data_IF_858414660671
#
_entry.id   IF_858414660671
#
_cell.length_a   1.000
_cell.length_b   1.000
_cell.length_c   1.000
_cell.angle_alpha   90.00
_cell.angle_beta   90.00
_cell.angle_gamma   90.00
#
_symmetry.space_group_name_H-M   'P 1'
#
loop_
_entity.id
_entity.type
_entity.pdbx_description
1 polymer ?
#
# COMPACT_ATOMS: atom_id res chain seq x y z
N UNK A 1 9.37 8.61 -17.06
CA UNK A 1 8.30 7.48 -17.48
C UNK A 1 7.67 7.84 -15.83
N UNK A 2 6.09 7.48 -15.87
CA UNK A 2 5.36 7.52 -14.31
C UNK A 2 5.62 6.28 -13.90
N UNK A 3 5.62 5.86 -12.67
CA UNK A 3 5.36 5.08 -12.33
C UNK A 3 3.82 4.34 -12.81
N UNK A 4 3.68 2.95 -12.49
CA UNK A 4 2.22 2.60 -13.07
C UNK A 4 1.80 2.34 -13.97
N UNK A 5 3.07 3.00 -14.96
CA UNK A 5 2.31 2.50 -16.62
C UNK A 5 3.45 1.87 -17.11
N UNK A 6 4.43 1.13 -16.46
CA UNK A 6 5.44 -0.10 -16.82
C UNK A 6 5.44 -0.92 -15.74
N UNK A 7 4.77 -2.46 -16.57
CA UNK A 7 4.70 -3.25 -16.13
C UNK A 7 5.36 -3.86 -14.75
N UNK A 8 6.36 -3.78 -14.99
CA UNK A 8 7.89 -3.61 -13.55
C UNK A 8 7.15 -2.82 -12.48
N UNK A 9 6.23 -1.71 -12.40
CA UNK A 9 5.73 -1.60 -11.13
C UNK A 9 4.76 -1.50 -10.55
N UNK A 10 3.68 -2.59 -11.49
CA UNK A 10 2.34 -3.52 -10.37
C UNK A 10 3.12 -4.60 -10.60
N UNK A 11 2.70 -4.72 -9.25
CA UNK A 11 2.96 -6.21 -8.60
C UNK A 11 1.10 -6.58 -7.48
N UNK A 12 1.08 -7.54 -7.86
CA UNK A 12 -0.57 -8.24 -7.57
C UNK A 12 -0.46 -9.41 -6.95
N UNK A 13 -0.90 -9.46 -5.62
CA UNK A 13 -0.31 -10.58 -4.94
C UNK A 13 -2.17 -11.80 -5.36
N UNK A 14 -1.73 -12.56 -4.72
CA UNK A 14 -3.34 -13.41 -4.79
C UNK A 14 -3.81 -13.28 -3.45
N UNK A 15 -4.73 -13.45 -3.67
CA UNK A 15 -5.80 -13.55 -2.66
C UNK A 15 -5.48 -13.50 -0.96
N UNK A 16 -5.15 -15.15 -1.44
CA UNK A 16 -4.66 -15.73 -0.12
C UNK A 16 -3.39 -15.75 0.24
N UNK A 17 -2.78 -15.00 -0.23
CA UNK A 17 -1.22 -14.29 -0.02
C UNK A 17 -1.49 -12.83 0.78
N UNK A 18 -2.53 -12.17 -0.11
CA UNK A 18 -2.78 -10.75 0.60
C UNK A 18 -3.50 -10.98 2.33
N UNK A 19 -4.75 -12.30 2.23
CA UNK A 19 -5.05 -12.82 3.39
C UNK A 19 -4.12 -13.02 4.49
N UNK A 20 -3.42 -13.72 4.12
CA UNK A 20 -2.18 -14.19 5.13
C UNK A 20 -1.61 -13.06 5.57
N UNK A 21 -1.57 -12.23 5.01
CA UNK A 21 -0.49 -10.83 5.52
C UNK A 21 -1.62 -10.10 6.60
N UNK A 22 -2.62 -10.10 6.43
CA UNK A 22 -3.60 -9.08 6.82
C UNK A 22 -3.73 -10.08 7.93
N UNK A 23 -4.18 -11.50 8.34
CA UNK A 23 -4.23 -12.04 9.61
C UNK A 23 -2.88 -11.99 10.57
N UNK A 24 -1.98 -11.86 10.15
CA UNK A 24 -0.85 -11.95 10.49
C UNK A 24 -0.43 -10.94 11.12
N UNK A 25 -1.38 -9.34 11.10
CA UNK A 25 -1.23 -8.35 11.75
C UNK A 25 -3.19 -7.72 12.63
N UNK A 26 -2.82 -7.40 13.68
CA UNK A 26 -3.67 -7.07 14.43
C UNK A 26 -3.87 -5.63 13.70
N UNK A 27 -5.11 -5.31 12.97
CA UNK A 27 -4.96 -3.92 12.01
C UNK A 27 -6.28 -3.52 13.53
N UNK A 28 -6.91 -4.41 14.26
CA UNK A 28 -7.64 -3.34 14.79
C UNK A 28 -6.91 -2.42 15.83
N UNK A 29 -5.48 -2.79 15.76
CA UNK A 29 -4.69 -2.27 17.11
C UNK A 29 -4.30 -0.75 16.44
N UNK A 30 -4.94 -0.13 14.95
CA UNK A 30 -4.54 1.02 14.65
C UNK A 30 -5.43 1.99 14.76
N UNK A 31 -5.58 3.30 14.68
CA UNK A 31 -6.99 3.54 14.47
C UNK A 31 -7.24 4.16 12.61
N UNK A 32 -6.39 3.97 11.84
CA UNK A 32 -6.31 4.33 10.09
C UNK A 32 -5.32 3.49 9.72
N UNK A 33 -5.71 2.82 8.57
CA UNK A 33 -5.21 1.61 7.75
C UNK A 33 -5.22 2.85 6.26
N UNK A 34 -3.98 2.74 6.06
CA UNK A 34 -3.73 2.91 4.93
C UNK A 34 -2.81 1.86 3.55
N UNK A 35 -2.94 1.93 2.80
CA UNK A 35 -3.04 1.13 1.69
C UNK A 35 -2.42 2.30 0.23
N UNK A 36 -1.12 2.27 0.22
CA UNK A 36 -0.76 3.40 -0.58
C UNK A 36 -0.40 2.92 -2.01
N UNK A 37 -0.60 1.61 -2.86
CA UNK A 37 -1.08 1.23 -4.23
C UNK A 37 -2.07 0.15 -4.24
N UNK A 38 -2.84 0.79 -4.13
CA UNK A 38 -4.40 0.33 -3.87
C UNK A 38 -5.09 -0.75 -5.69
N UNK A 39 -4.40 -0.18 -6.53
CA UNK A 39 -5.12 -1.19 -7.51
C UNK A 39 -6.36 -1.05 -8.31
N UNK A 40 -6.70 -2.51 -7.99
CA UNK A 40 -7.65 -3.01 -8.29
C UNK A 40 -8.45 -3.22 -7.25
N UNK A 41 -8.12 -2.79 -5.94
CA UNK A 41 -8.81 -3.05 -4.92
C UNK A 41 -8.21 -4.67 -4.03
N UNK A 42 -7.98 -5.00 -4.53
CA UNK A 42 -7.62 -6.70 -4.67
C UNK A 42 -7.48 -6.93 -2.65
N UNK A 43 -6.40 -5.93 -2.43
CA UNK A 43 -5.76 -5.71 -1.12
C UNK A 43 -6.75 -4.91 -0.34
N UNK A 44 -6.99 -4.13 -0.75
CA UNK A 44 -7.88 -2.65 0.25
C UNK A 44 -9.18 -3.21 0.40
N UNK A 45 -10.23 -4.14 -0.49
CA UNK A 45 -11.09 -4.69 0.16
C UNK A 45 -11.19 -5.79 0.81
N UNK A 46 -10.39 -6.54 1.04
CA UNK A 46 -9.91 -7.75 2.39
C UNK A 46 -9.28 -6.92 3.34
N UNK A 47 -9.33 -5.62 3.85
CA UNK A 47 -9.25 -4.63 4.69
C UNK A 47 -10.60 -4.78 5.39
N UNK A 48 -10.68 -4.85 6.54
CA UNK A 48 -12.09 -5.25 7.65
C UNK A 48 -11.31 -4.10 8.20
N UNK A 49 -11.76 -2.38 8.17
CA UNK A 49 -11.35 -1.77 8.80
C UNK A 49 -12.20 -0.62 8.64
N UNK A 50 -12.67 0.27 9.68
CA UNK A 50 -13.49 1.57 8.93
C UNK A 50 -13.01 2.51 8.81
N UNK A 51 -11.70 2.74 9.19
CA UNK A 51 -11.13 4.14 8.18
C UNK A 51 -9.62 3.53 7.91
N UNK A 52 -9.83 2.86 6.52
CA UNK A 52 -9.27 2.28 5.52
C UNK A 52 -8.81 3.76 4.48
N UNK A 53 -7.83 4.10 4.00
CA UNK A 53 -7.38 4.51 2.48
C UNK A 53 -6.60 3.66 2.16
N UNK A 54 -7.45 3.96 0.89
CA UNK A 54 -6.70 3.30 -0.27
C UNK A 54 -6.43 4.77 -1.34
N UNK A 55 -5.04 4.27 -2.13
CA UNK A 55 -4.60 5.47 -2.76
C UNK A 55 -4.09 4.77 -4.03
N UNK A 56 -3.93 5.09 -5.51
CA UNK A 56 -3.83 4.38 -6.32
C UNK A 56 -3.02 5.78 -7.61
N UNK A 57 -2.32 5.86 -8.57
CA UNK A 57 -2.31 6.94 -9.01
C UNK A 57 -3.11 6.50 -9.96
N UNK A 58 -3.92 5.56 -10.86
CA UNK A 58 -4.59 5.05 -12.14
C UNK A 58 -5.60 3.87 -10.99
N UNK A 59 -6.49 4.60 -10.09
CA UNK A 59 -7.35 3.58 -9.23
C UNK A 59 -8.26 2.82 -10.79
N UNK A 60 -8.42 1.51 -10.04
CA UNK A 60 -9.31 0.24 -10.97
C UNK A 60 -10.25 -0.13 -9.82
N UNK A 61 -10.63 0.31 -8.89
CA UNK A 61 -12.02 0.34 -8.41
C UNK A 61 -12.45 1.38 -7.53
N UNK A 62 -13.81 1.49 -7.05
CA UNK A 62 -14.30 2.74 -6.45
C UNK A 62 -13.01 2.93 -4.97
N UNK A 63 -14.01 4.20 -4.52
CA UNK A 63 -13.30 4.23 -3.27
C UNK A 63 -11.74 5.07 -2.75
N UNK A 64 -11.24 4.47 -3.73
CA UNK A 64 -9.93 5.21 -3.90
C UNK A 64 -9.55 6.63 -4.26
N UNK A 65 -8.53 7.20 -3.11
CA UNK A 65 -7.82 8.07 -3.64
C UNK A 65 -7.22 8.08 -5.06
N UNK A 66 -7.45 8.92 -6.07
CA UNK A 66 -6.32 8.83 -7.26
C UNK A 66 -5.23 10.32 -6.89
N UNK A 67 -3.99 9.60 -6.51
CA UNK A 67 -3.24 10.35 -5.79
C UNK A 67 -1.49 9.61 -6.22
N UNK A 68 -0.70 10.40 -6.63
CA UNK A 68 0.71 9.89 -6.16
C UNK A 68 0.97 9.86 -4.40
N UNK A 69 1.29 8.37 -4.06
CA UNK A 69 1.58 8.45 -2.86
C UNK A 69 2.63 9.11 -2.38
N UNK A 70 3.54 9.05 -2.84
CA UNK A 70 4.80 10.18 -3.04
C UNK A 70 4.96 11.50 -2.32
N UNK A 71 3.66 12.24 -3.27
CA UNK A 71 3.00 13.44 -3.07
C UNK A 71 2.22 13.47 -1.55
N UNK A 72 1.59 12.49 -1.55
CA UNK A 72 0.61 12.63 -0.36
C UNK A 72 0.64 12.11 1.38
N UNK A 73 -0.13 12.77 1.93
CA UNK A 73 -0.16 12.58 3.73
C UNK A 73 -0.97 12.37 4.23
N UNK A 74 -1.58 12.17 5.21
CA UNK A 74 -2.76 12.04 5.36
C UNK A 74 -3.08 13.28 6.61
N UNK A 75 -4.35 13.63 6.46
CA UNK A 75 -4.70 14.89 7.41
C UNK A 75 -4.74 14.53 9.22
N UNK A 76 -4.21 13.47 9.84
CA UNK A 76 -4.63 12.88 10.65
C UNK A 76 -3.03 12.48 11.55
N UNK A 77 -2.49 12.32 12.70
CA UNK A 77 -1.66 11.83 13.24
C UNK A 77 -1.82 11.22 14.24
N UNK A 78 -2.77 10.06 13.98
CA UNK A 78 -3.09 9.05 15.04
C UNK A 78 -3.19 8.01 14.63
N UNK A 79 -2.84 6.86 15.63
CA UNK A 79 -2.09 5.95 14.97
C UNK A 79 -2.08 5.07 13.59
N UNK A 80 -0.99 5.18 12.87
CA UNK A 80 -1.10 4.77 11.26
C UNK A 80 -0.30 3.30 11.06
N UNK A 81 -1.30 2.24 10.28
CA UNK A 81 -0.50 1.35 9.82
C UNK A 81 -1.07 1.31 8.05
N UNK A 82 0.50 1.22 7.39
CA UNK A 82 0.74 1.13 6.25
C UNK A 82 0.32 0.02 6.03
N UNK A 83 -0.21 -0.28 4.80
CA UNK A 83 0.46 -2.12 4.09
C UNK A 83 -0.10 -2.27 3.10
N UNK A 84 0.41 -3.13 2.29
CA UNK A 84 -0.11 -3.31 1.14
C UNK A 84 1.32 -4.35 0.03
N UNK A 85 1.12 -4.12 -1.17
CA UNK A 85 1.88 -4.37 -2.01
C UNK A 85 2.78 -3.46 -3.21
N UNK A 86 4.08 -2.55 -2.35
CA UNK A 86 3.92 -1.05 -3.22
C UNK A 86 4.58 -1.83 -4.42
N UNK A 87 4.65 -0.92 -5.73
CA UNK A 87 5.12 -0.98 -7.32
C UNK A 87 6.63 -0.71 -6.79
N UNK A 88 7.28 -2.02 -7.26
CA UNK A 88 8.68 -2.24 -7.19
C UNK A 88 9.94 -1.07 -7.74
N UNK A 89 9.28 -0.51 -9.28
CA UNK A 89 10.40 0.05 -9.83
C UNK A 89 11.43 -0.84 -9.91
N UNK A 90 12.45 0.15 -10.83
CA UNK A 90 13.92 -0.76 -11.17
C UNK A 90 14.40 -0.53 -9.97
N UNK A 91 14.99 -2.11 -9.80
CA UNK A 91 15.88 -2.52 -8.32
C UNK A 91 15.38 -2.08 -7.42
N UNK A 92 13.96 -2.25 -7.57
CA UNK A 92 13.35 -2.12 -5.65
C UNK A 92 13.22 -0.70 -5.32
N UNK A 93 14.05 0.18 -6.45
CA UNK A 93 13.63 1.84 -6.19
C UNK A 93 12.78 2.28 -5.44
N UNK A 94 11.62 2.23 -6.32
CA UNK A 94 10.45 2.58 -6.15
C UNK A 94 9.82 2.56 -4.80
N UNK A 95 9.92 0.87 -4.37
CA UNK A 95 9.15 0.46 -3.46
C UNK A 95 9.92 1.06 -2.33
N UNK A 96 11.09 1.08 -2.21
CA UNK A 96 12.45 2.05 -1.49
C UNK A 96 11.58 3.63 -0.83
N UNK A 97 11.59 4.19 -2.02
CA UNK A 97 10.73 5.47 -1.77
C UNK A 97 9.45 5.46 -1.20
N UNK A 98 8.39 4.40 -1.45
CA UNK A 98 7.24 4.08 -0.85
C UNK A 98 7.11 4.14 0.53
N UNK A 99 8.06 2.68 1.23
CA UNK A 99 8.72 2.44 2.20
C UNK A 99 8.95 3.82 3.25
N UNK A 100 10.18 4.61 2.77
CA UNK A 100 11.20 5.81 3.16
C UNK A 100 9.63 6.83 3.69
N UNK A 101 8.90 6.93 2.44
CA UNK A 101 7.38 8.07 2.33
C UNK A 101 6.75 7.51 3.68
N UNK A 102 6.52 6.45 3.86
CA UNK A 102 5.40 5.08 4.98
C UNK A 102 5.73 5.93 5.94
N UNK A 103 7.46 5.98 6.76
CA UNK A 103 7.27 6.07 7.44
C UNK A 103 7.66 7.61 7.96
N UNK A 104 7.17 8.43 7.31
CA UNK A 104 7.24 9.98 7.97
C UNK A 104 5.98 10.12 8.73
N UNK A 105 5.04 9.07 8.44
CA UNK A 105 3.62 9.42 9.29
C UNK A 105 3.34 8.16 9.90
N UNK A 106 3.57 6.39 9.34
CA UNK A 106 3.09 5.13 9.81
C UNK A 106 3.75 5.02 11.54
N UNK A 107 3.18 4.12 12.45
CA UNK A 107 3.63 3.83 13.24
C UNK A 107 3.88 2.46 12.81
N UNK A 108 3.57 1.54 11.67
CA UNK A 108 3.90 0.67 11.44
C UNK A 108 3.81 0.03 9.68
N UNK A 109 5.16 -0.24 8.95
CA UNK A 109 5.12 -0.39 7.41
C UNK A 109 4.93 -1.81 7.49
N UNK A 110 4.09 -2.44 6.88
CA UNK A 110 4.00 -3.85 6.67
C UNK A 110 3.80 -3.98 4.84
N UNK A 111 4.61 -4.28 3.97
CA UNK A 111 4.43 -4.51 2.74
C UNK A 111 5.31 -6.21 2.19
N UNK A 112 4.14 -6.41 0.94
CA UNK A 112 4.55 -7.89 0.45
C UNK A 112 5.38 -7.27 -0.91
N UNK A 113 6.85 -8.09 -0.48
CA UNK A 113 7.71 -7.49 -1.37
C UNK A 113 8.07 -8.66 -2.38
N UNK A 114 8.67 -9.09 -3.45
CA UNK A 114 9.01 -10.30 -4.19
C UNK A 114 10.60 -10.73 -3.27
N UNK A 115 10.32 -12.48 -2.78
CA UNK A 115 12.12 -12.31 -2.75
C UNK A 115 13.24 -12.44 -3.28
N UNK A 116 12.67 -11.89 -4.65
CA UNK A 116 14.52 -11.81 -5.15
C UNK A 116 13.81 -10.63 -5.27
N UNK A 117 14.46 -9.57 -4.28
CA UNK A 117 14.41 -7.97 -4.49
C UNK A 117 15.51 -7.18 -5.02
N UNK A 118 16.28 -6.85 -5.77
CA UNK A 118 17.47 -6.13 -5.68
C UNK A 118 17.25 -5.28 -6.92
#
# INVERSE_FOLDING_TARGET
>A
MRYGDNKYDKFYATPEVVKLCIDRIDISEYDTIVEPSAGDGSFYNQINHKNKIGIDIKPECEGLIEQDFLKWTPDTNNKILTIGGPPWGIRGKLALEFINHSFKFSDTVAFILPIYFD
#
